data_IF_254681144298
#
_entry.id   IF_254681144298
#
_cell.length_a   1.000
_cell.length_b   1.000
_cell.length_c   1.000
_cell.angle_alpha   90.00
_cell.angle_beta   90.00
_cell.angle_gamma   90.00
#
_symmetry.space_group_name_H-M   'P 1'
#
loop_
_entity.id
_entity.type
_entity.pdbx_description
1 polymer ?
#
# COMPACT_ATOMS: atom_id res chain seq x y z
N UNK A 1 14.32 -0.73 -11.71
CA UNK A 1 13.53 0.19 -11.34
C UNK A 1 13.91 -0.59 -9.58
N UNK A 2 13.91 0.67 -8.61
CA UNK A 2 13.66 0.08 -7.32
C UNK A 2 12.32 0.88 -6.66
N UNK A 3 11.88 -0.41 -5.66
CA UNK A 3 11.25 -0.15 -5.35
C UNK A 3 11.16 -0.45 -3.65
N UNK A 4 10.62 0.64 -2.87
CA UNK A 4 10.17 0.15 -1.11
C UNK A 4 8.99 0.26 -0.38
N UNK A 5 8.06 -0.87 0.34
CA UNK A 5 7.10 -0.80 0.40
C UNK A 5 6.98 -0.55 2.07
N UNK A 6 6.05 0.46 2.36
CA UNK A 6 5.29 0.32 3.73
C UNK A 6 4.39 -0.28 3.95
N UNK A 7 4.25 -1.09 4.99
CA UNK A 7 3.13 -1.87 5.90
C UNK A 7 3.02 -1.76 7.25
N UNK A 8 1.73 -2.62 7.65
CA UNK A 8 1.46 -2.21 9.10
C UNK A 8 0.94 -3.80 9.58
N UNK A 9 0.61 -4.33 8.54
CA UNK A 9 -0.21 -5.72 8.91
C UNK A 9 0.88 -7.08 7.94
N UNK A 10 0.00 -7.99 7.80
CA UNK A 10 0.44 -9.25 7.19
C UNK A 10 1.47 -9.37 6.31
N UNK A 11 1.49 -8.40 5.73
CA UNK A 11 2.70 -8.16 4.20
C UNK A 11 1.86 -9.22 3.11
N UNK A 12 1.10 -9.60 2.92
CA UNK A 12 0.44 -10.39 1.82
C UNK A 12 0.79 -9.08 0.70
N UNK A 13 0.25 -8.14 0.44
CA UNK A 13 1.09 -7.32 -0.92
C UNK A 13 1.93 -7.34 -0.85
N UNK A 14 2.86 -6.89 -0.22
CA UNK A 14 4.43 -6.75 0.05
C UNK A 14 4.75 -8.10 -0.75
N UNK A 15 4.17 -9.59 -0.12
CA UNK A 15 4.92 -10.59 -1.02
C UNK A 15 4.22 -11.04 -2.53
N UNK A 16 3.01 -10.51 -2.75
CA UNK A 16 3.11 -10.15 -4.19
C UNK A 16 3.40 -9.41 -4.91
N UNK A 17 3.93 -8.80 -4.61
CA UNK A 17 4.33 -7.24 -5.40
C UNK A 17 5.94 -7.75 -5.12
N UNK A 18 6.77 -8.56 -4.28
CA UNK A 18 8.35 -9.21 -4.63
C UNK A 18 8.05 -10.27 -5.59
N UNK A 19 7.08 -11.38 -5.60
CA UNK A 19 6.92 -12.37 -6.26
C UNK A 19 6.85 -11.91 -7.66
N UNK A 20 5.97 -10.50 -7.96
CA UNK A 20 5.44 -10.00 -9.19
C UNK A 20 6.65 -9.89 -10.02
N UNK A 21 7.49 -9.22 -9.46
CA UNK A 21 8.87 -8.83 -9.73
C UNK A 21 9.90 -9.59 -9.62
N UNK A 22 10.04 -10.86 -9.43
CA UNK A 22 11.07 -11.35 -8.90
C UNK A 22 11.48 -12.36 -10.68
N UNK A 23 12.59 -12.05 -11.07
CA UNK A 23 13.22 -12.45 -12.16
C UNK A 23 13.09 -10.91 -13.84
N UNK A 24 13.03 -9.72 -13.09
CA UNK A 24 12.77 -8.93 -13.60
C UNK A 24 13.59 -7.65 -13.56
N UNK A 25 13.88 -6.27 -14.24
CA UNK A 25 14.86 -5.41 -13.60
C UNK A 25 14.65 -4.62 -12.58
N UNK A 26 13.30 -4.72 -11.67
CA UNK A 26 12.50 -4.30 -10.95
C UNK A 26 12.72 -4.64 -9.81
N UNK A 27 13.37 -3.99 -8.89
CA UNK A 27 13.71 -4.72 -7.05
C UNK A 27 12.85 -4.41 -6.47
N UNK A 28 12.42 -4.73 -5.09
CA UNK A 28 11.50 -4.42 -3.79
C UNK A 28 12.88 -4.29 -3.08
N UNK A 29 13.29 -3.27 -2.58
CA UNK A 29 14.86 -2.95 -1.83
C UNK A 29 14.45 -3.32 -0.67
N UNK A 30 13.79 -2.66 0.00
CA UNK A 30 13.65 -2.96 1.65
C UNK A 30 11.93 -3.12 1.81
N UNK A 31 11.28 -3.28 2.85
CA UNK A 31 10.38 -3.35 3.32
C UNK A 31 10.54 -2.72 4.59
N UNK A 32 9.24 -1.48 5.24
CA UNK A 32 9.35 -0.98 6.34
C UNK A 32 7.94 -1.02 6.83
N UNK A 33 7.90 -1.60 8.23
CA UNK A 33 6.88 -2.20 9.03
C UNK A 33 6.88 -1.29 10.61
N UNK A 34 5.76 -0.38 10.98
CA UNK A 34 5.84 0.26 12.04
C UNK A 34 5.09 -0.78 13.34
N UNK A 35 5.06 -2.02 13.31
CA UNK A 35 4.69 -2.50 14.16
C UNK A 35 5.36 -3.79 14.41
N UNK A 36 5.76 -4.01 15.63
CA UNK A 36 6.49 -4.93 16.06
C UNK A 36 5.31 -6.00 15.82
N UNK A 37 6.33 -7.35 15.96
CA UNK A 37 5.61 -8.47 15.34
C UNK A 37 4.94 -8.80 14.33
N UNK A 38 4.20 -7.85 13.63
CA UNK A 38 3.47 -7.85 12.25
C UNK A 38 4.33 -9.12 11.34
N UNK A 39 3.17 -10.05 10.97
CA UNK A 39 3.39 -10.82 9.99
C UNK A 39 3.76 -10.91 8.79
N UNK A 40 4.23 -9.03 8.10
CA UNK A 40 5.27 -8.77 7.22
C UNK A 40 6.85 -9.54 7.32
N UNK A 41 7.42 -9.03 8.67
CA UNK A 41 8.79 -9.61 9.04
C UNK A 41 8.72 -10.71 8.65
N UNK A 42 7.77 -11.86 9.11
CA UNK A 42 8.08 -13.46 8.48
C UNK A 42 8.05 -13.51 6.95
N UNK A 43 7.80 -12.74 6.25
CA UNK A 43 7.46 -13.15 4.98
C UNK A 43 8.47 -12.17 4.24
N UNK A 44 9.16 -11.34 4.70
CA UNK A 44 10.44 -10.55 4.24
C UNK A 44 11.21 -11.51 4.34
N UNK A 45 11.72 -12.12 5.78
CA UNK A 45 12.54 -13.20 5.78
C UNK A 45 12.65 -13.73 4.57
N UNK A 46 11.52 -14.41 4.43
CA UNK A 46 11.48 -15.52 3.76
C UNK A 46 11.71 -15.16 2.56
N UNK A 47 11.23 -13.96 1.99
CA UNK A 47 11.50 -13.88 0.29
C UNK A 47 13.00 -12.71 0.49
N UNK A 48 14.08 -12.56 1.61
CA UNK A 48 15.21 -12.60 1.84
C UNK A 48 15.57 -10.83 1.26
N UNK A 49 13.99 -10.05 1.74
CA UNK A 49 13.81 -8.89 1.42
C UNK A 49 14.08 -8.06 2.81
N UNK A 50 15.49 -7.15 3.09
CA UNK A 50 15.46 -6.09 4.69
C UNK A 50 14.36 -5.70 4.77
N UNK A 51 13.44 -5.62 6.21
CA UNK A 51 12.53 -5.23 6.93
C UNK A 51 13.17 -4.36 7.76
N UNK A 52 12.98 -3.13 7.84
CA UNK A 52 13.07 -1.96 8.65
C UNK A 52 11.99 -1.88 9.67
N UNK A 53 12.14 -2.01 11.47
CA UNK A 53 10.71 -1.17 12.38
C UNK A 53 11.18 -0.34 12.48
N UNK A 54 10.01 0.43 12.58
CA UNK A 54 10.51 2.43 12.85
C UNK A 54 9.04 2.49 14.31
N UNK A 55 9.68 3.68 14.69
CA UNK A 55 8.32 3.77 16.20
C UNK A 55 7.91 4.94 15.38
N UNK A 56 7.26 5.42 16.53
CA UNK A 56 6.15 6.81 16.04
C UNK A 56 7.04 7.57 16.02
N UNK A 57 7.72 7.89 17.23
CA UNK A 57 8.73 9.08 17.55
C UNK A 57 9.81 9.69 16.15
N UNK A 58 9.99 8.37 15.56
CA UNK A 58 11.45 8.18 14.53
C UNK A 58 10.08 9.18 13.29
N UNK A 59 9.53 8.34 12.97
CA UNK A 59 8.57 8.88 12.12
C UNK A 59 8.00 9.96 11.98
N UNK A 60 7.58 10.35 13.14
CA UNK A 60 7.74 12.01 13.59
C UNK A 60 8.75 12.76 13.49
N UNK A 61 9.89 12.23 13.92
CA UNK A 61 10.94 13.14 13.90
C UNK A 61 11.92 13.42 12.23
N UNK A 62 11.55 12.03 11.97
CA UNK A 62 12.42 12.00 10.06
C UNK A 62 13.34 11.41 10.02
N UNK A 63 14.65 11.96 11.34
CA UNK A 63 15.57 11.72 11.49
C UNK A 63 16.55 10.59 10.90
N UNK A 64 16.35 9.31 11.05
CA UNK A 64 16.73 8.05 10.97
C UNK A 64 15.86 7.04 9.96
N UNK A 65 14.66 7.35 9.70
CA UNK A 65 13.70 6.95 8.49
C UNK A 65 14.22 7.73 7.51
N UNK A 66 13.96 8.82 7.03
CA UNK A 66 14.50 9.72 6.08
C UNK A 66 15.86 9.45 5.37
N UNK A 67 16.98 8.72 6.29
CA UNK A 67 18.25 8.73 5.76
C UNK A 67 17.91 7.25 5.36
N UNK A 68 17.45 6.57 6.35
CA UNK A 68 17.21 5.08 5.75
C UNK A 68 16.91 5.06 4.41
N UNK A 69 15.71 5.53 3.86
CA UNK A 69 14.41 6.03 2.31
C UNK A 69 16.04 6.43 1.54
N UNK A 70 16.61 7.59 2.24
CA UNK A 70 17.50 8.41 0.94
C UNK A 70 18.75 7.33 0.53
N UNK A 71 19.20 6.52 0.89
CA UNK A 71 20.25 5.37 1.41
C UNK A 71 19.41 4.22 -0.03
N UNK A 72 18.40 3.85 0.31
CA UNK A 72 17.82 3.04 -0.67
C UNK A 72 17.51 3.50 -1.73
N UNK A 73 17.11 4.70 -2.11
CA UNK A 73 17.15 5.74 -3.24
C UNK A 73 15.74 4.93 -4.21
N UNK A 74 15.11 4.95 -3.33
CA UNK A 74 13.28 4.27 -4.55
C UNK A 74 13.20 5.13 -5.60
N UNK A 75 12.88 4.26 -6.64
CA UNK A 75 11.81 5.08 -8.02
C UNK A 75 10.76 5.41 -7.47
N UNK A 76 10.31 4.24 -6.37
CA UNK A 76 8.83 4.28 -6.52
C UNK A 76 8.77 4.11 -4.56
N UNK A 77 7.07 4.75 -3.63
CA UNK A 77 7.14 3.54 -2.80
C UNK A 77 5.89 3.53 -2.71
N UNK A 78 5.45 2.25 -2.16
CA UNK A 78 4.75 1.66 -2.29
C UNK A 78 3.56 1.64 -0.62
N UNK A 79 2.56 2.02 -0.56
CA UNK A 79 1.81 2.00 0.84
C UNK A 79 1.11 0.65 0.94
N UNK A 80 1.26 -0.30 1.19
CA UNK A 80 0.81 -1.71 1.23
C UNK A 80 0.33 -2.18 2.57
N UNK A 81 -1.05 -1.48 2.79
CA UNK A 81 -1.64 -1.47 3.98
C UNK A 81 -0.92 -0.99 5.44
N UNK A 82 -0.18 0.33 4.92
CA UNK A 82 0.74 0.90 5.75
C UNK A 82 -0.79 1.87 6.73
N UNK A 83 -0.57 2.29 8.02
CA UNK A 83 -2.18 2.72 8.60
C UNK A 83 -1.24 4.37 8.71
N UNK A 84 0.15 4.84 9.10
CA UNK A 84 0.20 6.10 9.61
C UNK A 84 0.23 7.24 8.23
N UNK A 85 0.00 8.17 8.44
CA UNK A 85 -0.05 9.57 7.31
C UNK A 85 1.09 9.33 6.62
N UNK A 86 0.91 9.26 5.61
CA UNK A 86 2.45 9.90 4.98
C UNK A 86 3.19 11.12 4.99
N UNK A 87 4.62 11.31 5.88
CA UNK A 87 4.23 12.48 5.36
C UNK A 87 5.29 13.60 4.32
N UNK A 88 5.07 15.12 4.47
CA UNK A 88 5.10 15.80 3.49
C UNK A 88 6.25 15.73 3.08
N UNK A 89 7.23 15.71 4.13
CA UNK A 89 8.97 15.79 3.85
C UNK A 89 9.29 14.60 3.19
N UNK A 90 8.82 13.65 3.01
CA UNK A 90 9.09 12.01 2.17
C UNK A 90 8.59 12.46 1.12
N UNK A 91 7.06 13.12 0.69
CA UNK A 91 6.56 13.25 -0.30
C UNK A 91 7.39 14.22 -1.11
N UNK A 92 8.13 15.52 -0.76
CA UNK A 92 9.07 16.67 -1.31
C UNK A 92 9.76 15.72 -1.84
N UNK A 93 10.52 15.12 -0.95
CA UNK A 93 11.59 14.16 -1.78
C UNK A 93 11.53 13.09 -2.59
N UNK A 94 10.56 12.57 -2.31
CA UNK A 94 9.97 11.36 -3.08
C UNK A 94 8.42 11.38 -3.59
N UNK A 95 8.55 12.04 -4.67
CA UNK A 95 7.13 12.78 -5.26
C UNK A 95 6.02 11.24 -5.72
N UNK A 96 7.01 10.26 -6.22
CA UNK A 96 6.12 9.04 -6.76
C UNK A 96 6.16 8.09 -5.64
N UNK A 97 4.79 8.19 -5.14
CA UNK A 97 4.36 7.27 -3.96
C UNK A 97 3.14 6.75 -4.29
N UNK A 98 2.62 5.63 -4.25
CA UNK A 98 1.45 5.04 -4.29
C UNK A 98 0.96 4.49 -2.94
N UNK A 99 -0.40 4.33 -3.05
CA UNK A 99 -1.27 3.30 -2.31
C UNK A 99 -2.77 2.54 -2.52
N UNK A 100 -2.90 1.79 -2.22
CA UNK A 100 -3.56 0.62 -2.30
C UNK A 100 -4.79 0.97 -1.18
N UNK A 101 -6.08 1.69 -1.03
CA UNK A 101 -6.80 1.82 -0.59
C UNK A 101 -8.15 0.39 -0.79
N UNK A 102 -8.79 -0.34 -0.05
CA UNK A 102 -9.57 -1.36 0.33
C UNK A 102 -10.98 -0.66 -0.10
N UNK A 103 -11.41 0.01 -0.71
CA UNK A 103 -12.69 1.03 -1.00
C UNK A 103 -12.57 1.50 -2.62
N UNK A 104 -13.66 1.90 -3.20
CA UNK A 104 -14.00 2.71 -4.28
C UNK A 104 -14.01 3.99 -3.85
N UNK A 105 -12.95 4.68 -3.63
CA UNK A 105 -13.00 6.44 -3.70
C UNK A 105 -13.67 7.43 -4.37
N UNK A 106 -14.07 7.89 -4.02
CA UNK A 106 -13.98 9.13 -2.56
C UNK A 106 -15.01 8.18 -1.16
N UNK A 107 -15.77 7.40 -1.19
CA UNK A 107 -16.42 6.91 -0.85
C UNK A 107 -15.41 5.64 0.21
N UNK A 108 -15.88 6.24 2.11
CA UNK A 108 -15.14 5.18 2.79
C UNK A 108 -13.58 5.47 2.63
N UNK A 109 -13.50 6.77 2.51
CA UNK A 109 -11.84 7.03 2.56
C UNK A 109 -11.50 7.88 3.47
N UNK A 110 -10.27 8.63 3.60
CA UNK A 110 -9.77 9.29 4.70
C UNK A 110 -9.83 9.24 6.43
N UNK A 111 -9.36 9.79 7.03
CA UNK A 111 -8.80 9.24 8.65
C UNK A 111 -9.68 8.29 9.54
N UNK A 112 -9.20 7.34 9.57
CA UNK A 112 -10.04 5.94 10.40
C UNK A 112 -10.42 5.00 9.45
N UNK A 113 -10.56 5.66 7.69
CA UNK A 113 -11.19 4.37 6.92
C UNK A 113 -9.71 3.55 6.48
N UNK A 114 -9.63 2.47 7.51
CA UNK A 114 -8.29 1.43 7.67
C UNK A 114 -9.01 -0.46 7.64
N UNK A 115 -8.62 -1.24 7.15
CA UNK A 115 -8.55 -2.26 7.85
C UNK A 115 -9.77 -2.62 7.85
N UNK A 116 -10.75 -3.27 8.77
CA UNK A 116 -11.67 -3.72 8.73
C UNK A 116 -13.08 -2.88 8.78
N UNK A 117 -12.92 -1.84 9.74
CA UNK A 117 -13.67 -0.32 9.80
C UNK A 117 -14.20 -0.32 8.31
N UNK A 118 -13.18 -0.43 7.13
CA UNK A 118 -13.52 -0.10 5.68
C UNK A 118 -14.63 -1.15 5.43
N UNK A 119 -14.48 -2.08 5.55
CA UNK A 119 -15.46 -3.77 5.02
C UNK A 119 -16.76 -3.16 6.01
N UNK A 120 -16.54 -2.96 7.39
CA UNK A 120 -17.49 -2.82 7.91
C UNK A 120 -18.78 -1.50 7.89
N UNK A 121 -18.14 -0.48 7.55
CA UNK A 121 -18.75 1.19 7.03
C UNK A 121 -19.16 0.14 5.53
N UNK A 122 -18.99 -0.39 4.84
CA UNK A 122 -19.35 -0.82 3.47
C UNK A 122 -20.58 -1.69 3.68
N UNK A 123 -20.86 -2.84 4.78
CA UNK A 123 -22.11 -3.83 5.05
C UNK A 123 -22.74 -2.36 5.64
N UNK A 124 -22.64 -1.77 6.50
CA UNK A 124 -23.46 -0.66 7.29
C UNK A 124 -24.44 0.52 6.51
N UNK A 125 -23.40 0.64 5.07
CA UNK A 125 -23.99 1.57 4.16
C UNK A 125 -25.03 0.40 3.40
N UNK A 126 -24.95 -0.74 3.22
CA UNK A 126 -25.83 -1.48 2.55
C UNK A 126 -25.40 -1.28 0.47
N UNK A 127 -24.25 -1.39 0.82
CA UNK A 127 -23.82 -0.86 -0.84
C UNK A 127 -23.77 -2.07 -1.23
N UNK A 128 -24.18 -2.45 -3.23
CA UNK A 128 -24.13 -3.11 -3.54
C UNK A 128 -23.01 -3.46 -4.31
N UNK A 129 -22.25 -2.78 -4.20
CA UNK A 129 -20.35 -2.85 -5.00
C UNK A 129 -19.50 -2.27 -4.11
N UNK A 130 -18.29 -3.00 -3.92
CA UNK A 130 -17.03 -2.39 -3.55
C UNK A 130 -16.19 -2.96 -4.40
N UNK A 131 -14.36 -2.20 -4.01
CA UNK A 131 -13.95 -2.71 -4.63
C UNK A 131 -12.29 -2.36 -4.08
N UNK A 132 -11.33 -1.85 -5.04
CA UNK A 132 -10.05 -1.53 -4.91
C UNK A 132 -9.90 -0.40 -5.49
N UNK A 133 -9.45 0.99 -4.61
CA UNK A 133 -8.48 2.83 -5.52
C UNK A 133 -7.05 2.30 -5.05
N UNK A 134 -5.94 2.32 -6.33
CA UNK A 134 -5.26 2.43 -6.61
C UNK A 134 -4.46 4.11 -6.84
N UNK A 135 -4.47 4.78 -5.64
CA UNK A 135 -3.70 5.92 -6.09
C UNK A 135 -2.18 7.21 -5.65
N UNK A 136 -2.32 7.88 -6.52
CA UNK A 136 -1.06 8.98 -5.95
C UNK A 136 -1.36 9.23 -4.29
N UNK A 137 -0.27 8.89 -3.24
CA UNK A 137 -0.46 9.76 -2.19
C UNK A 137 -0.23 11.15 -2.14
N UNK A 138 -0.73 11.90 -1.54
CA UNK A 138 -0.74 13.73 -1.30
C UNK A 138 -0.88 14.15 0.44
N UNK A 139 -0.81 15.21 0.64
CA UNK A 139 -0.75 15.66 1.83
C UNK A 139 -1.82 15.31 2.54
N UNK A 140 -3.19 14.77 1.77
CA UNK A 140 -4.37 14.23 2.65
C UNK A 140 -4.69 12.65 2.57
N UNK A 141 -5.25 12.41 3.37
CA UNK A 141 -5.54 11.16 3.30
C UNK A 141 -6.92 10.53 2.39
N UNK A 142 -6.16 9.72 1.26
CA UNK A 142 -7.27 9.35 0.27
C UNK A 142 -7.55 10.02 -1.41
N UNK A 143 -7.11 10.80 -1.19
CA UNK A 143 -7.76 12.67 -2.37
C UNK A 143 -6.73 12.59 -3.08
N UNK A 144 -5.53 11.49 -3.21
CA UNK A 144 -4.55 12.06 -4.73
C UNK A 144 -5.36 10.83 -5.50
N UNK A 145 -4.74 11.70 -7.10
CA UNK A 145 -4.95 11.26 -8.05
C UNK A 145 -5.46 9.77 -8.18
N UNK A 146 -6.67 9.07 -8.27
CA UNK A 146 -6.78 8.15 -8.88
C UNK A 146 -6.08 7.47 -10.24
N UNK A 147 -5.36 6.09 -10.22
CA UNK A 147 -4.82 5.62 -11.08
C UNK A 147 -5.62 4.43 -12.00
N UNK A 148 -5.66 3.72 -10.53
CA UNK A 148 -6.90 2.73 -11.26
C UNK A 148 -7.75 2.07 -10.05
N UNK A 149 -9.46 1.82 -10.32
CA UNK A 149 -9.98 0.93 -9.55
C UNK A 149 -10.40 0.27 -10.14
N UNK A 150 -10.42 -1.28 -9.75
CA UNK A 150 -11.25 -2.93 -9.62
C UNK A 150 -12.27 -2.62 -8.94
N UNK A 151 -13.44 -2.99 -9.20
CA UNK A 151 -15.05 -3.46 -8.19
C UNK A 151 -15.04 -5.12 -8.35
N UNK A 152 -16.06 -5.25 -6.82
CA UNK A 152 -16.71 -6.28 -6.97
C UNK A 152 -17.78 -6.44 -6.43
N UNK A 153 -18.77 -7.26 -6.69
CA UNK A 153 -20.35 -7.00 -6.12
C UNK A 153 -20.19 -7.17 -4.70
N UNK A 154 -21.52 -6.80 -4.26
CA UNK A 154 -21.46 -7.24 -2.52
C UNK A 154 -22.52 -7.79 -2.75
N UNK A 155 -23.10 -8.91 -1.94
CA UNK A 155 -24.27 -9.60 -1.85
C UNK A 155 -24.94 -8.85 -0.62
N UNK A 156 -25.78 -9.24 -0.30
CA UNK A 156 -26.86 -8.62 1.23
C UNK A 156 -26.15 -9.91 1.88
N UNK A 157 -26.03 -10.78 1.75
CA UNK A 157 -25.08 -12.20 3.01
C UNK A 157 -23.99 -12.05 3.03
N UNK A 158 -23.62 -11.04 2.68
CA UNK A 158 -21.50 -10.72 3.29
C UNK A 158 -21.46 -9.90 4.54
N UNK A 159 -20.42 -10.66 5.16
CA UNK A 159 -19.92 -10.03 6.02
C UNK A 159 -18.63 -9.23 6.13
N UNK A 160 -18.59 -8.04 6.82
CA UNK A 160 -17.17 -7.98 6.66
C UNK A 160 -16.12 -8.69 6.47
N UNK A 161 -15.99 -9.69 6.64
CA UNK A 161 -14.97 -10.41 6.36
C UNK A 161 -14.78 -11.20 5.24
N UNK A 162 -16.00 -11.28 4.48
CA UNK A 162 -16.27 -11.69 3.37
C UNK A 162 -15.85 -10.60 1.99
N UNK A 163 -16.26 -9.72 2.22
CA UNK A 163 -15.91 -8.16 1.52
C UNK A 163 -13.99 -8.13 2.11
N UNK A 164 -13.66 -8.31 2.77
CA UNK A 164 -12.06 -8.46 3.24
C UNK A 164 -11.37 -9.31 2.15
N UNK A 165 -11.82 -10.65 2.04
CA UNK A 165 -11.32 -12.00 1.35
C UNK A 165 -11.53 -10.86 -0.40
N UNK A 166 -13.07 -10.72 -1.00
CA UNK A 166 -12.69 -10.35 -1.89
C UNK A 166 -12.19 -9.04 -2.50
N UNK A 167 -11.72 -8.34 -1.22
CA UNK A 167 -10.82 -6.98 -1.95
C UNK A 167 -9.35 -7.78 -1.73
N UNK A 168 -8.65 -8.31 -0.59
CA UNK A 168 -7.77 -9.22 -1.24
C UNK A 168 -7.33 -9.91 -2.20
N UNK A 169 -8.22 -10.49 -2.59
CA UNK A 169 -8.21 -11.28 -4.14
C UNK A 169 -8.08 -10.34 -5.64
N UNK A 170 -8.88 -8.83 -5.27
CA UNK A 170 -8.64 -7.63 -6.12
C UNK A 170 -7.20 -7.02 -6.19
N UNK A 171 -7.02 -7.46 -5.02
CA UNK A 171 -5.51 -6.43 -4.77
C UNK A 171 -4.34 -7.12 -4.87
N UNK A 172 -4.16 -8.45 -4.49
CA UNK A 172 -3.47 -9.83 -5.40
C UNK A 172 -3.73 -9.70 -6.89
N UNK A 173 -4.57 -9.49 -7.45
CA UNK A 173 -4.59 -9.38 -8.87
C UNK A 173 -4.71 -8.07 -9.82
N UNK A 174 -4.46 -7.27 -8.83
CA UNK A 174 -4.46 -5.61 -9.92
C UNK A 174 -3.31 -5.29 -9.26
N UNK A 175 -2.92 -4.90 -8.04
CA UNK A 175 -2.21 -4.07 -7.59
C UNK A 175 -0.71 -4.34 -8.30
N UNK A 176 0.37 -5.06 -8.19
CA UNK A 176 1.52 -5.63 -9.03
C UNK A 176 1.19 -5.00 -10.04
N UNK A 177 0.46 -5.41 -10.69
CA UNK A 177 0.77 -5.25 -12.45
C UNK A 177 0.30 -3.77 -12.97
N UNK A 178 -0.53 -2.86 -12.22
CA UNK A 178 -0.61 -1.77 -11.80
C UNK A 178 0.54 -0.82 -11.60
N UNK A 179 1.28 -1.43 -10.40
CA UNK A 179 2.75 -1.09 -10.17
C UNK A 179 3.94 -0.89 -11.57
N UNK A 180 3.43 -1.88 -11.96
CA UNK A 180 4.82 -2.59 -13.17
C UNK A 180 4.36 -0.87 -14.00
N UNK A 181 3.09 -0.87 -14.45
CA UNK A 181 2.60 -0.08 -15.64
C UNK A 181 3.05 1.20 -15.27
N UNK A 182 3.16 1.56 -14.26
CA UNK A 182 3.30 3.05 -13.56
C UNK A 182 4.81 3.14 -13.52
N UNK A 183 5.85 2.01 -13.30
CA UNK A 183 6.97 2.35 -13.24
C UNK A 183 7.59 2.23 -15.01
N UNK A 184 6.91 1.74 -15.87
CA UNK A 184 7.40 1.90 -17.09
C UNK A 184 7.00 3.35 -17.88
N UNK A 185 5.72 3.86 -16.71
CA UNK A 185 5.46 5.50 -16.90
C UNK A 185 6.26 6.23 -17.09
N UNK A 186 7.09 5.76 -15.32
CA UNK A 186 8.13 6.78 -14.65
C UNK A 186 9.71 6.63 -15.65
N UNK A 187 9.74 5.67 -16.09
CA UNK A 187 11.07 5.36 -16.66
C UNK A 187 11.38 6.09 -17.98
N UNK A 188 10.11 6.31 -18.21
CA UNK A 188 9.64 6.98 -19.99
C UNK A 188 9.88 8.65 -19.71
N UNK A 189 9.94 8.96 -18.46
CA UNK A 189 9.57 10.30 -17.98
C UNK A 189 10.69 11.11 -17.75
N UNK A 190 11.75 10.48 -17.33
CA UNK A 190 13.08 10.09 -16.80
C UNK A 190 14.03 10.69 -17.63
#
# INVERSE_FOLDING_TARGET
MKIIIFASGSGSNAENIVNHFAGTDTTVSAIFCNVSGAGVFERASRLGIPCELFTKEEWNTGDRIDSIVSEYNPDLIVLAGFLWKFPSRLLSQFPHVINVHPALLPKFGGKGMYGMHVHEAVVDAHENETGITIHWVNEHYDEGAVIYQAKCQVLPSDTASDIAQKIHQLEGQHFPRILEEVLKDIERKS
#
